data_IF_357272861800
#
_entry.id   IF_357272861800
#
_cell.length_a   1.000
_cell.length_b   1.000
_cell.length_c   1.000
_cell.angle_alpha   90.00
_cell.angle_beta   90.00
_cell.angle_gamma   90.00
#
_symmetry.space_group_name_H-M   'P 1'
#
loop_
_entity.id
_entity.type
_entity.pdbx_description
1 polymer ?
#
# COMPACT_ATOMS: atom_id res chain seq x y z
N UNK A 1 3.69 6.52 -11.38
CA UNK A 1 2.87 6.96 -10.13
C UNK A 1 3.58 8.13 -9.49
N UNK A 2 3.23 9.58 -9.39
CA UNK A 2 3.89 10.42 -9.05
C UNK A 2 2.91 10.88 -7.89
N UNK A 3 4.34 10.33 -6.43
CA UNK A 3 3.62 10.40 -4.84
C UNK A 3 4.23 11.80 -4.47
N UNK A 4 3.26 12.95 -4.94
CA UNK A 4 3.76 14.44 -4.34
C UNK A 4 2.44 14.33 -3.58
N UNK A 5 2.88 13.75 -1.63
CA UNK A 5 2.24 14.54 -0.69
C UNK A 5 3.19 14.18 0.53
N UNK A 6 3.56 14.34 1.40
CA UNK A 6 3.94 14.07 2.80
C UNK A 6 3.30 13.01 3.16
N UNK A 7 3.01 12.19 2.68
CA UNK A 7 2.02 11.38 3.44
C UNK A 7 2.81 9.77 3.66
N UNK A 8 2.81 9.48 4.82
CA UNK A 8 3.30 8.14 5.52
C UNK A 8 2.59 6.90 4.85
N UNK A 9 3.28 6.27 3.82
CA UNK A 9 2.65 5.09 3.18
C UNK A 9 2.83 3.50 4.08
N UNK A 10 1.89 3.30 4.65
CA UNK A 10 1.44 2.09 5.09
C UNK A 10 1.13 0.77 4.48
N UNK A 11 1.87 -0.15 4.33
CA UNK A 11 1.60 -1.66 3.68
C UNK A 11 0.89 -2.67 4.75
N UNK A 12 0.29 -3.24 4.82
CA UNK A 12 -0.48 -4.41 5.52
C UNK A 12 -0.15 -5.80 4.84
N UNK A 13 0.50 -6.46 5.34
CA UNK A 13 0.27 -7.95 4.43
C UNK A 13 -0.33 -8.73 5.50
N UNK A 14 -1.47 -9.22 4.48
CA UNK A 14 -2.52 -10.21 5.62
C UNK A 14 -2.14 -11.62 4.99
N UNK A 15 -1.42 -12.02 3.45
CA UNK A 15 -1.31 -12.96 2.99
C UNK A 15 0.41 -13.14 2.23
N UNK A 16 1.17 -14.23 1.99
CA UNK A 16 2.10 -14.34 1.13
C UNK A 16 3.40 -13.41 1.75
N UNK A 17 4.14 -12.25 0.78
CA UNK A 17 4.91 -11.61 1.26
C UNK A 17 4.99 -10.32 0.14
N UNK A 18 5.21 -8.91 0.43
CA UNK A 18 5.43 -8.22 -0.23
C UNK A 18 6.99 -7.17 -0.14
N UNK A 19 7.37 -7.06 -0.75
CA UNK A 19 9.19 -5.98 -1.39
C UNK A 19 8.84 -4.70 -1.09
N UNK A 20 9.01 -3.74 -0.48
CA UNK A 20 8.70 -2.45 -0.38
C UNK A 20 10.18 -1.89 -0.34
N UNK A 21 10.26 -1.18 -1.72
CA UNK A 21 11.26 -0.56 -2.35
C UNK A 21 10.90 0.81 -2.03
N UNK A 22 11.94 1.77 -1.74
CA UNK A 22 12.36 3.02 -2.15
C UNK A 22 13.85 3.69 -2.30
N UNK A 23 14.24 5.10 -2.52
CA UNK A 23 16.06 5.35 -3.01
C UNK A 23 16.73 4.95 -1.80
N UNK A 24 16.10 5.13 -0.64
CA UNK A 24 17.00 4.42 0.78
C UNK A 24 17.09 3.59 0.81
N UNK A 25 16.51 2.38 0.55
CA UNK A 25 16.46 0.89 0.92
C UNK A 25 15.18 0.15 0.70
N UNK A 26 15.44 -0.98 1.15
CA UNK A 26 14.02 -2.21 0.45
C UNK A 26 13.56 -3.13 1.95
N UNK A 27 12.94 -3.34 1.86
CA UNK A 27 12.28 -4.62 2.95
C UNK A 27 11.43 -5.48 2.38
N UNK A 28 10.96 -6.80 2.98
CA UNK A 28 9.89 -7.88 2.66
C UNK A 28 9.27 -7.88 4.35
N UNK A 29 7.97 -7.42 3.50
CA UNK A 29 6.98 -7.92 4.79
C UNK A 29 6.60 -8.88 4.00
N UNK A 30 6.36 -9.52 5.49
CA UNK A 30 5.42 -11.08 5.29
C UNK A 30 4.50 -11.15 6.05
N UNK A 31 3.26 -12.08 5.88
CA UNK A 31 2.23 -12.49 6.86
C UNK A 31 2.64 -11.94 8.06
N UNK A 32 1.51 -11.15 8.75
CA UNK A 32 1.34 -10.31 9.79
C UNK A 32 1.93 -9.28 10.00
N UNK A 33 2.93 -8.68 8.91
CA UNK A 33 3.77 -7.66 9.47
C UNK A 33 3.42 -6.42 8.21
N UNK A 34 3.44 -5.42 8.96
CA UNK A 34 3.27 -3.91 8.55
C UNK A 34 4.71 -3.24 7.60
N UNK A 35 4.41 -2.91 7.02
CA UNK A 35 5.51 -1.77 6.47
C UNK A 35 5.25 -0.62 6.55
N UNK A 36 6.58 0.50 6.54
CA UNK A 36 5.78 2.12 6.70
C UNK A 36 7.12 2.93 6.14
N UNK A 37 6.58 3.46 4.91
CA UNK A 37 7.36 4.19 4.23
C UNK A 37 7.10 5.55 4.48
N UNK A 38 7.92 6.16 5.41
CA UNK A 38 7.82 7.68 5.74
C UNK A 38 8.37 8.96 5.08
N UNK A 39 9.08 8.40 4.22
CA UNK A 39 9.97 9.29 3.23
C UNK A 39 10.87 8.58 1.92
N UNK A 40 10.98 8.88 0.94
CA UNK A 40 11.79 8.48 0.00
C UNK A 40 13.42 8.45 0.58
N UNK A 41 13.41 9.01 1.23
CA UNK A 41 14.70 9.19 1.80
C UNK A 41 15.20 8.35 2.98
N UNK A 42 14.35 8.14 3.40
CA UNK A 42 14.21 7.13 4.91
C UNK A 42 14.10 5.70 4.90
N UNK A 43 15.01 4.78 4.91
CA UNK A 43 14.18 3.29 4.15
C UNK A 43 13.05 2.73 4.91
N UNK A 44 12.77 1.89 4.09
CA UNK A 44 11.22 1.57 4.69
C UNK A 44 11.08 0.58 6.40
N UNK A 45 10.64 0.57 6.99
CA UNK A 45 10.62 -0.27 8.24
C UNK A 45 9.49 -1.23 8.44
N UNK A 46 9.47 -2.72 8.93
CA UNK A 46 9.10 -3.78 9.17
C UNK A 46 8.45 -3.92 10.75
N UNK A 47 7.35 -3.85 11.07
CA UNK A 47 6.96 -4.56 12.39
C UNK A 47 5.65 -5.24 12.53
N UNK A 48 5.49 -5.93 13.67
CA UNK A 48 4.13 -6.78 13.52
C UNK A 48 3.01 -5.85 13.12
N UNK A 49 2.20 -6.28 12.27
CA UNK A 49 0.47 -5.62 12.32
C UNK A 49 0.23 -5.54 13.14
N UNK A 50 -0.62 -4.67 14.02
CA UNK A 50 -1.64 -4.80 14.77
C UNK A 50 -3.51 -4.57 14.31
N UNK A 51 -3.66 -4.48 15.36
CA UNK A 51 -5.62 -4.69 14.73
C UNK A 51 -5.92 -3.20 14.53
N UNK A 52 -5.64 -2.23 14.87
CA UNK A 52 -5.69 -0.93 13.87
C UNK A 52 -4.73 -0.25 13.07
N UNK A 53 -4.27 -1.40 12.36
CA UNK A 53 -3.26 -1.51 11.36
C UNK A 53 -4.18 -1.68 9.67
N UNK A 54 -5.12 -2.73 10.46
CA UNK A 54 -5.95 -3.26 9.22
C UNK A 54 -7.00 -2.20 9.49
N UNK A 55 -7.48 -1.86 7.92
CA UNK A 55 -8.77 -0.97 7.94
C UNK A 55 -9.74 -1.41 8.05
N UNK A 56 -10.87 -0.70 9.06
CA UNK A 56 -12.12 -1.39 9.03
C UNK A 56 -13.01 -0.41 8.26
N UNK A 57 -14.14 -1.23 7.93
CA UNK A 57 -15.45 -0.69 6.96
C UNK A 57 -16.39 0.13 7.73
N UNK A 58 -15.81 0.09 9.16
CA UNK A 58 -16.79 1.30 10.00
C UNK A 58 -16.72 2.93 9.73
N UNK A 59 -15.65 3.37 9.04
CA UNK A 59 -14.62 4.48 8.85
C UNK A 59 -15.24 4.88 7.32
N UNK A 60 -16.09 4.28 6.81
CA UNK A 60 -16.72 4.17 5.38
C UNK A 60 -17.75 5.85 5.18
N UNK A 61 -17.13 6.98 5.98
CA UNK A 61 -18.11 8.05 5.60
C UNK A 61 -17.63 8.70 4.48
N UNK A 62 -18.14 8.41 3.29
CA UNK A 62 -17.98 9.59 2.18
C UNK A 62 -16.60 10.01 1.61
N UNK A 63 -15.34 8.48 1.51
CA UNK A 63 -14.88 8.78 0.72
C UNK A 63 -14.74 7.96 -0.93
N UNK A 64 -14.70 8.29 -1.63
CA UNK A 64 -14.58 7.57 -2.97
C UNK A 64 -13.55 7.00 -3.37
N UNK A 65 -13.93 5.67 -3.20
CA UNK A 65 -12.97 4.58 -2.79
C UNK A 65 -12.48 4.18 -4.41
N UNK A 66 -11.41 4.58 -4.16
CA UNK A 66 -10.59 3.86 -5.69
C UNK A 66 -9.65 3.10 -5.11
N UNK A 67 -9.64 1.90 -6.24
CA UNK A 67 -9.01 0.38 -6.03
C UNK A 67 -8.06 0.72 -7.36
N UNK A 68 -6.62 0.41 -7.04
CA UNK A 68 -5.75 0.62 -7.93
C UNK A 68 -4.95 -0.99 -7.85
N UNK A 69 -5.00 -1.87 -8.76
CA UNK A 69 -4.33 -3.28 -9.43
C UNK A 69 -3.20 -2.78 -10.14
N UNK A 70 -2.05 -3.31 -9.38
CA UNK A 70 -0.77 -3.39 -10.13
C UNK A 70 -0.68 -4.30 -10.98
N UNK A 71 -0.35 -4.68 -12.52
CA UNK A 71 -0.31 -6.21 -13.14
C UNK A 71 1.09 -5.65 -13.57
N UNK A 72 2.27 -6.76 -13.65
CA UNK A 72 3.68 -6.42 -13.83
C UNK A 72 3.95 -7.80 -15.20
N UNK A 73 4.15 -7.47 -16.41
CA UNK A 73 4.22 -8.56 -17.25
C UNK A 73 6.00 -9.51 -17.11
N UNK A 74 6.25 -10.27 -17.58
CA UNK A 74 7.37 -10.95 -17.56
C UNK A 74 8.47 -10.23 -18.10
N UNK A 75 8.26 -9.35 -18.82
CA UNK A 75 9.16 -8.15 -19.10
C UNK A 75 9.32 -6.98 -18.48
N UNK A 76 8.89 -6.99 -17.18
CA UNK A 76 8.61 -5.91 -16.43
C UNK A 76 7.98 -4.59 -16.83
N UNK A 77 6.94 -4.99 -17.80
CA UNK A 77 5.98 -3.55 -17.71
C UNK A 77 4.71 -3.71 -16.98
N UNK A 78 4.73 -2.22 -16.35
CA UNK A 78 3.82 -2.04 -15.30
C UNK A 78 1.87 -1.67 -16.03
N UNK A 79 1.29 -2.46 -15.67
CA UNK A 79 0.08 -1.99 -15.83
C UNK A 79 -0.90 -1.54 -14.61
N UNK A 80 -1.70 -0.47 -14.65
CA UNK A 80 -2.60 -0.32 -13.60
C UNK A 80 -3.85 -0.11 -14.13
N UNK A 81 -4.88 -1.49 -13.35
CA UNK A 81 -6.17 -1.34 -13.68
C UNK A 81 -6.94 -0.12 -12.30
N UNK A 82 -7.55 0.82 -12.52
CA UNK A 82 -8.16 1.50 -11.54
C UNK A 82 -9.52 1.74 -11.86
N UNK A 83 -9.90 1.31 -10.37
CA UNK A 83 -12.00 1.21 -10.33
C UNK A 83 -11.90 2.38 -9.15
N UNK A 84 -12.81 2.72 -9.92
CA UNK A 84 -13.98 4.18 -9.45
C UNK A 84 -15.15 3.58 -9.07
N UNK A 85 -14.93 3.59 -7.45
CA UNK A 85 -16.92 2.94 -6.46
C UNK A 85 -17.03 4.23 -6.74
N UNK A 86 -18.27 4.53 -7.60
CA UNK A 86 -19.42 5.33 -7.07
C UNK A 86 -20.58 4.53 -6.55
N UNK A 87 -20.59 5.28 -4.96
CA UNK A 87 -21.72 4.97 -4.21
C UNK A 87 -22.96 5.68 -4.93
N UNK A 88 -24.14 4.26 -5.45
CA UNK A 88 -25.51 4.94 -5.63
C UNK A 88 -25.96 4.76 -4.71
N UNK A 89 -27.35 6.48 -4.44
CA UNK A 89 -27.61 6.48 -2.82
C UNK A 89 -29.18 5.97 -3.15
#
# INVERSE_FOLDING_TARGET
VQLSQSGVSRFVCTEGAIEIKNKAGKVLARRGQTATVESRSRAPQVRLTREGDIPSDDDSNGILQELDFGFTNGAGQEKVLRIQLKKQD
#
